data_IF_635805686142
#
_entry.id   IF_635805686142
#
_cell.length_a   1.000
_cell.length_b   1.000
_cell.length_c   1.000
_cell.angle_alpha   90.00
_cell.angle_beta   90.00
_cell.angle_gamma   90.00
#
_symmetry.space_group_name_H-M   'P 1'
#
loop_
_entity.id
_entity.type
_entity.pdbx_description
1 polymer ?
#
# COMPACT_ATOMS: atom_id res chain seq x y z
N UNK A 1 57.67 -33.65 -48.00
CA UNK A 1 57.74 -32.16 -47.83
C UNK A 1 55.87 -32.27 -47.38
N UNK A 2 56.16 -32.08 -45.59
CA UNK A 2 54.64 -31.87 -45.06
C UNK A 2 53.90 -30.67 -44.82
N UNK A 3 53.53 -30.22 -45.61
CA UNK A 3 52.79 -28.97 -45.08
C UNK A 3 52.02 -28.52 -43.84
N UNK A 4 52.37 -28.61 -42.96
CA UNK A 4 51.64 -28.28 -41.41
C UNK A 4 50.28 -27.39 -41.98
N UNK A 5 49.17 -27.60 -42.20
CA UNK A 5 47.62 -27.09 -42.10
C UNK A 5 47.64 -25.90 -40.25
N UNK A 6 47.77 -24.94 -40.90
CA UNK A 6 47.88 -24.31 -40.06
C UNK A 6 46.20 -24.02 -39.36
N UNK A 7 45.87 -24.63 -38.27
CA UNK A 7 44.66 -24.37 -37.84
C UNK A 7 44.81 -23.12 -36.70
N UNK A 8 44.49 -22.15 -37.21
CA UNK A 8 44.13 -20.83 -36.30
C UNK A 8 42.55 -21.10 -35.42
N UNK A 9 42.85 -22.59 -34.86
CA UNK A 9 41.53 -22.71 -33.68
C UNK A 9 41.69 -21.48 -32.90
N UNK A 10 40.63 -20.94 -32.67
CA UNK A 10 40.13 -19.50 -31.45
C UNK A 10 40.71 -20.06 -30.68
N UNK A 11 41.97 -19.19 -30.10
CA UNK A 11 42.00 -19.61 -29.04
C UNK A 11 41.66 -18.04 -28.34
N UNK A 12 40.14 -18.76 -27.44
CA UNK A 12 40.07 -16.95 -26.98
C UNK A 12 41.23 -16.71 -25.79
N UNK A 13 41.53 -15.43 -25.56
CA UNK A 13 42.26 -14.97 -24.48
C UNK A 13 42.13 -15.13 -22.85
N UNK A 14 42.63 -16.33 -22.00
CA UNK A 14 42.09 -16.23 -20.87
C UNK A 14 41.63 -14.53 -19.86
N UNK A 15 41.77 -13.43 -20.75
CA UNK A 15 41.82 -12.34 -20.36
C UNK A 15 40.15 -11.57 -20.96
N UNK A 16 40.38 -12.58 -21.73
CA UNK A 16 38.72 -12.26 -22.48
C UNK A 16 37.89 -12.56 -21.59
N UNK A 17 38.13 -14.14 -21.34
CA UNK A 17 37.02 -14.91 -20.41
C UNK A 17 36.79 -14.49 -18.97
N UNK A 18 37.50 -14.06 -18.43
CA UNK A 18 38.07 -12.95 -17.34
C UNK A 18 37.11 -11.71 -17.83
N UNK A 19 37.57 -11.05 -18.36
CA UNK A 19 36.45 -9.65 -18.46
C UNK A 19 35.12 -10.04 -19.06
N UNK A 20 34.76 -11.33 -19.56
CA UNK A 20 32.84 -11.50 -19.65
C UNK A 20 32.30 -12.00 -18.38
N UNK A 21 33.48 -12.31 -17.40
CA UNK A 21 33.06 -13.28 -15.81
C UNK A 21 32.66 -12.04 -14.93
N UNK A 22 33.93 -10.94 -15.12
CA UNK A 22 33.71 -9.70 -14.70
C UNK A 22 32.53 -8.89 -14.91
N UNK A 23 32.53 -8.86 -16.23
CA UNK A 23 31.01 -8.33 -16.73
C UNK A 23 29.68 -9.01 -16.31
N UNK A 24 29.85 -10.28 -16.56
CA UNK A 24 28.57 -10.70 -15.78
C UNK A 24 27.98 -10.39 -14.18
N UNK A 25 29.66 -10.41 -13.26
CA UNK A 25 29.24 -10.00 -11.83
C UNK A 25 28.58 -8.44 -12.22
N UNK A 26 29.18 -7.81 -12.83
CA UNK A 26 28.27 -5.78 -12.80
C UNK A 26 27.52 -6.20 -13.27
N UNK A 27 26.63 -6.63 -14.22
CA UNK A 27 25.48 -7.37 -14.84
C UNK A 27 24.82 -7.71 -13.46
N UNK A 28 25.18 -8.39 -12.78
CA UNK A 28 24.25 -9.21 -11.65
C UNK A 28 23.72 -8.27 -10.74
N UNK A 29 25.10 -7.48 -10.24
CA UNK A 29 25.01 -6.41 -9.33
C UNK A 29 24.36 -5.15 -9.22
N UNK A 30 24.17 -4.47 -10.80
CA UNK A 30 23.42 -3.93 -11.34
C UNK A 30 21.59 -4.50 -11.47
N UNK A 31 21.59 -5.33 -11.84
CA UNK A 31 20.15 -6.03 -12.16
C UNK A 31 19.59 -6.36 -10.37
N UNK A 32 20.03 -6.55 -9.64
CA UNK A 32 19.75 -6.98 -8.28
C UNK A 32 19.54 -5.69 -7.93
N UNK A 33 20.51 -4.12 -7.65
CA UNK A 33 19.98 -3.11 -7.69
C UNK A 33 18.89 -2.17 -7.86
N UNK A 34 18.56 -2.54 -9.12
CA UNK A 34 17.54 -2.38 -10.12
C UNK A 34 16.43 -3.16 -9.70
N UNK A 35 16.30 -4.16 -9.39
CA UNK A 35 14.87 -4.71 -9.31
C UNK A 35 14.54 -4.34 -7.50
N UNK A 36 15.67 -4.14 -6.66
CA UNK A 36 15.14 -3.76 -5.42
C UNK A 36 14.69 -2.50 -5.24
N UNK A 37 15.70 -1.65 -5.99
CA UNK A 37 14.84 -0.04 -5.71
C UNK A 37 13.50 0.04 -6.76
N UNK A 38 12.92 -0.87 -7.42
CA UNK A 38 11.69 -1.12 -8.73
C UNK A 38 10.54 -1.55 -7.01
N UNK A 39 11.01 -3.16 -6.59
CA UNK A 39 10.20 -3.14 -5.43
C UNK A 39 9.74 -2.00 -4.34
N UNK A 40 10.93 -1.28 -3.69
CA UNK A 40 11.14 0.13 -3.11
C UNK A 40 10.06 1.27 -3.61
N UNK A 41 10.08 1.24 -5.09
CA UNK A 41 9.18 2.42 -5.19
C UNK A 41 7.79 2.06 -5.78
N UNK A 42 7.64 0.67 -5.69
CA UNK A 42 5.80 -0.25 -5.63
C UNK A 42 5.61 0.29 -4.10
N UNK A 43 6.53 -0.49 -3.44
CA UNK A 43 5.98 -0.17 -2.06
C UNK A 43 5.84 1.22 -1.30
N UNK A 44 6.52 2.21 -1.71
CA UNK A 44 6.08 3.74 -1.87
C UNK A 44 4.98 4.27 -2.02
N UNK A 45 4.59 3.42 -3.36
CA UNK A 45 3.49 4.12 -3.85
C UNK A 45 2.32 3.47 -3.55
N UNK A 46 2.23 2.45 -2.92
CA UNK A 46 1.05 1.51 -1.79
C UNK A 46 0.76 2.42 -1.11
N UNK A 47 2.14 2.71 -0.18
CA UNK A 47 1.92 3.82 0.96
C UNK A 47 1.35 5.22 0.43
N UNK A 48 1.60 5.93 -0.04
CA UNK A 48 1.45 7.04 -0.63
C UNK A 48 -0.08 7.31 -1.02
N UNK A 49 -1.08 6.02 -1.61
CA UNK A 49 -2.06 5.67 -1.78
C UNK A 49 -2.93 5.46 -0.78
N UNK A 50 -2.09 4.65 0.00
CA UNK A 50 -2.95 4.49 1.26
C UNK A 50 -2.82 5.83 2.14
N UNK A 51 -1.88 7.07 2.15
CA UNK A 51 -2.39 7.85 2.83
C UNK A 51 -3.28 8.75 2.16
N UNK A 52 -3.39 8.46 0.77
CA UNK A 52 -4.45 9.83 0.21
C UNK A 52 -5.77 8.94 0.51
N UNK A 53 -5.78 7.81 0.71
CA UNK A 53 -7.32 7.22 1.34
C UNK A 53 -7.86 7.72 2.66
N UNK A 54 -7.00 7.84 3.69
CA UNK A 54 -7.06 8.22 4.95
C UNK A 54 -7.26 9.59 4.85
N UNK A 55 -6.72 10.44 4.34
CA UNK A 55 -7.07 11.87 3.98
C UNK A 55 -8.35 12.17 3.28
N UNK A 56 -8.66 11.38 2.62
CA UNK A 56 -10.11 11.55 1.96
C UNK A 56 -10.99 10.89 2.69
N UNK A 57 -11.02 9.98 3.44
CA UNK A 57 -11.85 9.15 4.90
C UNK A 57 -11.83 10.04 5.74
N UNK A 58 -10.36 10.68 6.60
CA UNK A 58 -10.97 12.27 7.39
C UNK A 58 -11.49 13.29 6.81
N UNK A 59 -11.39 13.71 5.95
CA UNK A 59 -12.06 14.70 4.82
C UNK A 59 -13.89 14.58 4.93
N UNK A 60 -14.10 13.45 4.29
CA UNK A 60 -15.50 13.02 4.57
C UNK A 60 -16.62 12.58 6.19
N UNK A 61 -15.44 12.25 7.08
CA UNK A 61 -15.83 12.57 8.64
C UNK A 61 -15.64 13.57 8.76
N UNK A 62 -14.72 14.83 9.10
CA UNK A 62 -14.57 15.80 9.20
C UNK A 62 -15.95 17.03 8.63
N UNK A 63 -16.26 16.42 7.22
CA UNK A 63 -17.11 17.05 6.81
C UNK A 63 -18.44 16.69 7.03
N UNK A 64 -19.17 15.75 7.50
CA UNK A 64 -19.98 15.16 8.07
C UNK A 64 -20.23 15.72 9.37
N UNK A 65 -19.18 15.97 10.14
CA UNK A 65 -19.56 16.36 11.44
C UNK A 65 -19.61 17.78 11.59
N UNK A 66 -18.74 18.57 10.98
CA UNK A 66 -18.49 20.13 10.57
C UNK A 66 -20.24 20.64 9.91
N UNK A 67 -21.15 19.86 9.06
CA UNK A 67 -21.90 20.16 8.83
C UNK A 67 -23.57 19.56 9.34
N UNK A 68 -23.01 18.72 9.95
CA UNK A 68 -24.18 18.05 10.49
C UNK A 68 -24.98 17.01 9.85
N UNK A 69 -24.16 16.58 8.43
CA UNK A 69 -24.97 16.07 7.41
C UNK A 69 -24.13 14.51 7.49
N UNK A 70 -25.39 13.70 7.02
CA UNK A 70 -24.97 12.24 6.63
C UNK A 70 -24.11 12.31 4.95
N UNK A 71 -22.91 11.45 4.98
CA UNK A 71 -22.64 11.38 3.87
C UNK A 71 -22.71 9.84 3.67
N UNK A 72 -22.76 9.66 2.56
CA UNK A 72 -22.67 8.21 1.92
C UNK A 72 -21.33 8.43 0.57
N UNK A 73 -20.01 7.28 1.53
CA UNK A 73 -19.00 7.74 0.16
C UNK A 73 -18.91 6.46 -0.58
N UNK A 74 -18.23 6.32 -1.42
CA UNK A 74 -17.50 5.29 -2.40
C UNK A 74 -16.38 4.73 -2.25
N UNK A 75 -16.22 3.86 -1.43
CA UNK A 75 -14.69 3.63 -1.67
C UNK A 75 -14.42 2.22 -2.24
N UNK A 76 -13.12 2.74 -3.44
CA UNK A 76 -13.07 1.22 -4.56
C UNK A 76 -11.72 0.62 -4.25
N UNK A 77 -11.39 -0.69 -4.38
CA UNK A 77 -10.02 -0.96 -4.60
C UNK A 77 -8.90 -0.24 -4.95
N UNK A 78 -7.81 -0.71 -4.62
CA UNK A 78 -6.25 0.68 -5.93
C UNK A 78 -6.23 -0.50 -6.77
N UNK A 79 -6.73 -0.57 -7.85
CA UNK A 79 -5.68 -1.38 -9.00
C UNK A 79 -6.46 -2.88 -8.15
N UNK A 80 -5.59 -3.59 -8.69
CA UNK A 80 -5.14 -5.33 -7.66
C UNK A 80 -5.37 -5.26 -5.98
N UNK A 81 -5.46 -3.62 -5.59
CA UNK A 81 -5.35 -4.19 -4.08
C UNK A 81 -5.84 -3.34 -3.36
N UNK A 82 -6.43 -4.57 -2.61
CA UNK A 82 -7.92 -4.96 -1.80
C UNK A 82 -6.97 -4.19 -0.53
N UNK A 83 -7.56 -3.52 0.54
CA UNK A 83 -7.51 -3.00 1.75
C UNK A 83 -8.58 -3.18 2.80
N UNK A 84 -8.05 -2.80 4.29
CA UNK A 84 -9.03 -2.87 5.15
C UNK A 84 -8.74 -1.70 6.30
N UNK A 85 -9.64 -1.14 6.16
CA UNK A 85 -9.82 -0.23 6.89
C UNK A 85 -10.33 -0.68 8.29
N UNK A 86 -9.40 0.31 9.30
CA UNK A 86 -9.65 -0.32 11.13
C UNK A 86 -10.00 1.35 11.94
N UNK A 87 -10.86 1.06 12.66
CA UNK A 87 -11.13 1.99 13.55
C UNK A 87 -12.09 1.75 14.33
N UNK A 88 -11.52 2.36 15.44
CA UNK A 88 -11.82 2.20 17.41
C UNK A 88 -12.40 0.69 17.41
N UNK A 89 -14.00 0.16 17.24
CA UNK A 89 -14.00 -1.31 17.14
C UNK A 89 -14.83 -1.70 16.06
N UNK A 90 -14.13 -1.17 14.93
CA UNK A 90 -14.91 -1.56 13.27
C UNK A 90 -14.07 -1.69 12.45
N UNK A 91 -14.21 -2.76 11.73
CA UNK A 91 -13.41 -3.35 10.65
C UNK A 91 -14.03 -2.92 9.18
N UNK A 92 -13.77 -2.55 8.04
CA UNK A 92 -14.03 -2.17 6.89
C UNK A 92 -12.96 -2.77 5.70
N UNK A 93 -13.99 -4.22 4.69
CA UNK A 93 -13.13 -4.44 3.94
C UNK A 93 -13.71 -3.99 2.45
N UNK A 94 -12.62 -3.67 1.77
CA UNK A 94 -12.47 -2.75 0.76
C UNK A 94 -12.10 -3.78 -0.35
N UNK A 95 -12.76 -4.65 -0.77
CA UNK A 95 -12.46 -5.65 -1.80
C UNK A 95 -12.93 -5.51 -2.88
N UNK A 96 -14.15 -5.12 -2.92
CA UNK A 96 -15.03 -4.23 -4.63
C UNK A 96 -15.36 -2.77 -3.77
N UNK A 97 -16.20 -2.20 -4.63
CA UNK A 97 -16.88 -0.94 -4.73
C UNK A 97 -17.63 -1.37 -3.23
N UNK A 98 -17.15 -0.23 -2.57
CA UNK A 98 -17.61 -0.66 -1.28
C UNK A 98 -18.35 1.17 -0.30
N UNK A 99 -19.59 0.87 -0.32
CA UNK A 99 -20.17 2.02 0.32
C UNK A 99 -19.99 2.53 2.09
N UNK A 100 -19.76 3.53 2.22
CA UNK A 100 -19.34 3.71 3.73
C UNK A 100 -20.37 5.06 4.31
N UNK A 101 -21.21 4.92 5.03
CA UNK A 101 -21.82 5.43 5.67
C UNK A 101 -21.78 6.87 6.82
N UNK A 102 -21.33 7.55 6.89
CA UNK A 102 -20.38 8.76 7.93
C UNK A 102 -21.72 9.67 8.09
N UNK A 103 -22.42 9.13 9.38
CA UNK A 103 -23.53 9.81 10.25
C UNK A 103 -23.13 10.93 11.32
N UNK A 104 -22.85 12.06 11.51
CA UNK A 104 -22.74 12.56 13.03
C UNK A 104 -23.97 12.00 13.45
N UNK A 105 -23.44 12.03 15.11
CA UNK A 105 -24.23 11.60 16.25
C UNK A 105 -23.58 12.37 17.87
N UNK A 106 -24.69 12.43 19.07
CA UNK A 106 -24.11 13.18 19.56
C UNK A 106 -24.41 12.02 21.01
N UNK A 107 -23.60 11.78 21.78
CA UNK A 107 -23.78 11.05 23.01
C UNK A 107 -23.14 12.14 24.41
N UNK A 108 -23.99 11.07 25.61
CA UNK A 108 -23.45 12.03 26.47
C UNK A 108 -22.03 12.12 26.49
N UNK A 109 -21.20 11.79 26.22
CA UNK A 109 -19.54 11.60 26.24
C UNK A 109 -18.99 13.02 25.05
N UNK A 110 -19.61 13.18 24.60
CA UNK A 110 -19.87 14.66 23.24
C UNK A 110 -20.08 13.49 21.78
N UNK A 111 -19.40 14.53 21.22
CA UNK A 111 -20.41 14.08 19.47
C UNK A 111 -18.82 13.57 18.26
N UNK A 112 -19.64 12.79 17.42
CA UNK A 112 -19.22 11.58 17.29
C UNK A 112 -19.38 11.27 15.48
N UNK A 113 -18.41 10.39 14.74
CA UNK A 113 -19.23 10.52 13.56
C UNK A 113 -19.18 8.76 13.66
N UNK A 114 -20.48 8.27 13.70
CA UNK A 114 -20.78 6.53 13.58
C UNK A 114 -20.76 6.39 11.92
N UNK A 115 -19.83 5.18 11.88
CA UNK A 115 -19.77 4.56 10.70
C UNK A 115 -20.83 3.18 10.48
N UNK A 116 -21.64 3.21 9.39
CA UNK A 116 -21.93 2.33 8.80
C UNK A 116 -21.93 1.75 7.70
N UNK A 117 -22.30 0.80 7.31
CA UNK A 117 -22.26 0.45 5.35
C UNK A 117 -22.06 -1.57 5.89
N UNK A 118 -22.52 -2.02 4.79
CA UNK A 118 -22.97 -3.13 4.35
C UNK A 118 -21.47 -4.13 4.67
N UNK A 119 -20.74 -3.87 4.11
CA UNK A 119 -19.04 -4.38 4.56
C UNK A 119 -18.01 -3.54 6.14
N UNK A 120 -18.87 -3.17 6.73
CA UNK A 120 -18.48 -2.80 8.15
C UNK A 120 -18.50 -3.58 9.26
N UNK A 121 -17.55 -4.76 9.42
CA UNK A 121 -17.88 -5.66 10.62
C UNK A 121 -17.18 -5.05 11.93
N UNK A 122 -18.00 -5.18 12.89
CA UNK A 122 -17.85 -5.04 14.58
C UNK A 122 -16.43 -6.30 14.74
N UNK A 123 -15.52 -5.55 15.93
CA UNK A 123 -14.10 -6.46 15.55
C UNK A 123 -13.99 -6.24 17.36
N UNK A 124 -13.54 -6.98 18.23
CA UNK A 124 -12.96 -6.84 19.71
C UNK A 124 -12.29 -6.29 19.91
N UNK A 125 -11.10 -6.02 18.65
CA UNK A 125 -9.61 -5.53 19.12
C UNK A 125 -9.91 -4.48 18.29
N UNK A 126 -10.21 -3.31 19.47
CA UNK A 126 -10.09 -2.05 19.85
C UNK A 126 -9.04 -1.14 19.43
N UNK A 127 -8.58 -0.87 18.19
CA UNK A 127 -7.52 0.43 18.05
C UNK A 127 -8.18 1.60 18.70
N UNK A 128 -7.21 2.34 18.85
CA UNK A 128 -7.81 3.52 19.73
C UNK A 128 -8.37 4.70 19.40
N UNK A 129 -9.48 5.09 20.13
CA UNK A 129 -10.84 5.69 19.33
C UNK A 129 -10.69 6.84 17.92
N UNK A 130 -9.19 7.29 17.74
CA UNK A 130 -9.19 8.61 17.26
C UNK A 130 -7.50 8.07 16.28
N UNK A 131 -7.52 6.97 16.12
CA UNK A 131 -6.65 6.36 15.53
C UNK A 131 -7.53 5.49 14.39
N UNK A 132 -7.20 5.77 12.94
CA UNK A 132 -7.68 4.68 11.81
C UNK A 132 -6.32 4.24 11.19
N UNK A 133 -5.93 3.15 10.97
CA UNK A 133 -5.24 2.04 10.10
C UNK A 133 -5.75 1.55 8.67
N UNK A 134 -5.14 1.68 7.58
CA UNK A 134 -5.20 1.08 6.91
C UNK A 134 -4.04 -0.40 6.44
N UNK A 135 -4.78 -1.39 6.34
CA UNK A 135 -3.96 -2.55 6.10
C UNK A 135 -3.82 -2.79 4.58
N UNK A 136 -2.97 -3.05 3.96
CA UNK A 136 -2.72 -3.78 2.54
C UNK A 136 -2.81 -5.44 2.83
N UNK A 137 -2.44 -5.51 4.08
CA UNK A 137 -1.82 -7.16 4.22
C UNK A 137 -0.38 -7.18 5.18
N UNK A 138 0.21 -7.07 4.42
CA UNK A 138 1.49 -6.92 4.90
C UNK A 138 2.23 -6.00 5.46
N UNK A 139 1.38 -4.59 5.54
CA UNK A 139 1.86 -3.28 5.95
C UNK A 139 0.59 -2.86 6.04
N UNK A 140 1.02 -1.63 6.92
CA UNK A 140 -0.45 -0.78 7.31
C UNK A 140 0.25 0.64 7.38
N UNK A 141 -1.21 1.73 7.16
CA UNK A 141 -0.39 3.14 7.24
C UNK A 141 -1.64 3.86 8.42
N UNK A 142 -0.61 4.18 9.21
CA UNK A 142 -1.95 4.58 10.44
C UNK A 142 -1.61 6.20 10.75
N UNK A 143 -2.59 7.05 10.74
CA UNK A 143 -3.14 7.82 11.01
C UNK A 143 -4.22 8.58 12.52
N UNK A 144 -3.92 9.45 13.34
CA UNK A 144 -4.69 9.89 13.96
C UNK A 144 -5.29 11.15 13.98
N UNK A 145 -6.96 10.75 13.73
CA UNK A 145 -8.08 11.37 13.28
C UNK A 145 -7.95 12.95 14.12
N UNK A 146 -8.56 14.00 13.86
CA UNK A 146 -8.91 15.26 14.15
C UNK A 146 -10.53 15.01 14.84
N UNK A 147 -11.65 14.34 14.39
CA UNK A 147 -12.79 14.25 14.62
C UNK A 147 -12.67 12.62 15.57
N UNK A 148 -13.80 12.63 16.51
CA UNK A 148 -13.60 11.37 16.89
C UNK A 148 -14.74 10.26 15.98
N UNK A 149 -14.22 8.92 15.35
CA UNK A 149 -15.19 8.11 14.94
C UNK A 149 -15.26 6.86 15.84
N UNK A 150 -16.46 6.39 15.60
CA UNK A 150 -16.71 5.17 16.42
C UNK A 150 -17.63 4.22 15.52
#
# INVERSE_FOLDING_TARGET
MYKLISAKKGQFSFDFILAVLFLLVVFAFMGQNVLNMAKNFRESEVAERGHSILDTFENYAITAYAKDVTINATFEPVGNLNYTIHISNKSIHVNSTTDIIFRPESSLTGNFVNITGSNVDDVSNSIPLNNVNISFGHFYVSKKLRVNIK
#
